data_IF_500591488353
#
_entry.id   IF_500591488353
#
_cell.length_a   1.000
_cell.length_b   1.000
_cell.length_c   1.000
_cell.angle_alpha   90.00
_cell.angle_beta   90.00
_cell.angle_gamma   90.00
#
_symmetry.space_group_name_H-M   'P 1'
#
loop_
_entity.id
_entity.type
_entity.pdbx_description
1 polymer ?
#
# COMPACT_ATOMS: atom_id res chain seq x y z
N UNK A 1 -12.56 -10.94 19.39
CA UNK A 1 -12.69 -10.67 17.53
C UNK A 1 -12.96 -11.79 16.90
N UNK A 2 -14.31 -11.55 15.92
CA UNK A 2 -14.56 -12.30 14.84
C UNK A 2 -13.57 -12.44 13.40
N UNK A 3 -13.04 -13.91 13.43
CA UNK A 3 -12.65 -13.85 12.10
C UNK A 3 -13.38 -13.27 10.77
N UNK A 4 -13.79 -12.70 9.95
CA UNK A 4 -14.28 -12.53 9.16
C UNK A 4 -13.67 -13.07 7.90
N UNK A 5 -12.75 -13.24 7.46
CA UNK A 5 -11.74 -13.45 6.71
C UNK A 5 -12.48 -15.11 6.10
N UNK A 6 -12.77 -14.95 4.69
CA UNK A 6 -13.27 -16.36 3.58
C UNK A 6 -12.54 -16.07 2.49
N UNK A 7 -12.39 -17.40 2.24
CA UNK A 7 -11.52 -17.70 0.99
C UNK A 7 -12.16 -17.88 -0.39
N UNK A 8 -13.23 -17.95 -0.18
CA UNK A 8 -14.82 -17.60 -1.27
C UNK A 8 -14.23 -16.33 -1.70
N UNK A 9 -14.56 -15.53 -0.81
CA UNK A 9 -14.45 -13.90 -1.10
C UNK A 9 -13.31 -13.03 -1.68
N UNK A 10 -11.90 -14.09 -1.10
CA UNK A 10 -10.97 -13.82 -1.81
C UNK A 10 -10.98 -14.47 -2.91
N UNK A 11 -11.33 -15.58 -3.02
CA UNK A 11 -10.73 -15.87 -4.68
C UNK A 11 -11.92 -14.85 -5.64
N UNK A 12 -12.95 -14.97 -5.15
CA UNK A 12 -13.67 -13.81 -5.51
C UNK A 12 -12.85 -12.05 -6.26
N UNK A 13 -12.44 -11.59 -5.80
CA UNK A 13 -12.13 -10.01 -5.72
C UNK A 13 -10.66 -10.46 -6.61
N UNK A 14 -10.01 -11.19 -6.03
CA UNK A 14 -8.90 -11.71 -6.56
C UNK A 14 -8.99 -12.14 -8.56
N UNK A 15 -10.20 -12.64 -8.63
CA UNK A 15 -10.57 -12.75 -9.98
C UNK A 15 -10.90 -11.86 -10.32
N UNK A 16 -11.95 -11.18 -10.38
CA UNK A 16 -12.69 -9.50 -10.85
C UNK A 16 -11.23 -8.55 -10.85
N UNK A 17 -10.72 -8.20 -9.79
CA UNK A 17 -9.46 -7.69 -10.43
C UNK A 17 -8.48 -7.78 -11.29
N UNK A 18 -8.11 -8.94 -11.44
CA UNK A 18 -6.99 -9.47 -12.58
C UNK A 18 -8.01 -9.59 -13.87
N UNK A 19 -8.64 -9.49 -13.97
CA UNK A 19 -9.69 -9.02 -15.54
C UNK A 19 -9.06 -7.82 -15.78
N UNK A 20 -9.33 -6.66 -14.70
CA UNK A 20 -8.39 -5.42 -14.85
C UNK A 20 -7.14 -4.89 -14.58
N UNK A 21 -6.33 -6.50 -14.85
CA UNK A 21 -4.97 -6.11 -14.85
C UNK A 21 -4.03 -6.04 -13.59
N UNK A 22 -5.34 -5.63 -12.88
CA UNK A 22 -4.47 -5.43 -10.91
C UNK A 22 -4.22 -7.03 -10.69
N UNK A 23 -2.66 -6.87 -9.75
CA UNK A 23 -1.92 -8.10 -9.17
C UNK A 23 -3.01 -8.42 -8.09
N UNK A 24 -2.58 -9.73 -8.01
CA UNK A 24 -2.97 -10.78 -7.49
C UNK A 24 -2.41 -10.05 -5.54
N UNK A 25 -1.46 -9.55 -5.53
CA UNK A 25 -0.93 -9.31 -4.64
C UNK A 25 -1.90 -8.06 -3.71
N UNK A 26 -1.96 -7.12 -4.75
CA UNK A 26 -2.97 -5.80 -4.60
C UNK A 26 -4.35 -6.08 -4.31
N UNK A 27 -4.62 -6.90 -5.03
CA UNK A 27 -6.40 -7.69 -5.10
C UNK A 27 -6.79 -8.47 -3.52
N UNK A 28 -5.41 -8.58 -2.86
CA UNK A 28 -5.73 -9.73 -1.54
C UNK A 28 -5.26 -8.24 -0.72
N UNK A 29 -4.82 -7.70 -0.93
CA UNK A 29 -4.41 -6.62 0.27
C UNK A 29 -5.70 -5.16 0.44
N UNK A 30 -6.03 -5.78 -0.78
CA UNK A 30 -7.31 -4.59 -1.08
C UNK A 30 -8.59 -5.37 0.34
N UNK A 31 -8.75 -6.61 -0.43
CA UNK A 31 -9.61 -7.57 0.94
C UNK A 31 -9.19 -7.48 2.04
N UNK A 32 -8.60 -7.86 2.39
CA UNK A 32 -7.35 -7.40 3.95
C UNK A 32 -8.02 -6.51 4.49
N UNK A 33 -7.57 -5.25 3.54
CA UNK A 33 -8.01 -4.02 4.35
C UNK A 33 -9.16 -3.80 4.70
N UNK A 34 -10.00 -3.65 3.87
CA UNK A 34 -11.45 -3.63 3.68
C UNK A 34 -11.95 -4.50 5.14
N UNK A 35 -11.65 -5.61 5.04
CA UNK A 35 -11.72 -6.50 6.83
C UNK A 35 -11.43 -5.76 7.88
N UNK A 36 -10.20 -4.83 8.17
CA UNK A 36 -10.14 -4.11 8.79
C UNK A 36 -10.38 -2.87 8.88
N UNK A 37 -10.60 -2.37 8.25
CA UNK A 37 -11.11 -0.94 7.86
C UNK A 37 -12.84 -0.87 8.41
N UNK A 38 -13.70 -2.13 8.23
CA UNK A 38 -14.78 -2.14 8.64
C UNK A 38 -15.05 -2.34 10.25
N UNK A 39 -13.49 -2.83 10.62
CA UNK A 39 -13.66 -2.85 12.46
C UNK A 39 -13.70 -2.09 13.09
N UNK A 40 -14.52 -1.15 13.61
CA UNK A 40 -14.65 0.13 14.40
C UNK A 40 -14.00 0.07 15.54
N UNK A 41 -13.38 -1.51 16.06
CA UNK A 41 -12.88 -1.50 17.56
C UNK A 41 -11.16 -1.39 17.16
N UNK A 42 -10.69 -1.69 16.14
CA UNK A 42 -9.42 -1.38 15.37
C UNK A 42 -8.95 -0.39 14.18
N UNK A 43 -9.61 0.27 13.77
CA UNK A 43 -9.87 1.35 12.54
C UNK A 43 -10.94 2.51 12.84
N UNK A 44 -10.44 3.73 13.21
CA UNK A 44 -11.51 4.92 13.36
C UNK A 44 -11.30 5.06 11.34
N UNK A 45 -12.45 5.98 10.94
CA UNK A 45 -12.90 6.35 9.55
C UNK A 45 -11.46 7.19 9.14
N UNK A 46 -11.33 6.92 8.59
CA UNK A 46 -9.89 7.43 7.51
C UNK A 46 -8.24 6.80 8.26
N UNK A 47 -8.45 6.32 9.06
CA UNK A 47 -7.59 6.09 10.28
C UNK A 47 -6.66 4.45 9.39
N UNK A 48 -6.08 4.45 9.86
CA UNK A 48 -5.24 3.06 9.80
C UNK A 48 -4.38 3.07 8.31
N UNK A 49 -3.10 2.35 8.25
CA UNK A 49 -2.36 2.14 7.34
C UNK A 49 -2.11 0.43 6.71
N UNK A 50 -2.03 0.31 5.71
CA UNK A 50 -1.96 -1.06 5.08
C UNK A 50 -0.78 -1.31 4.14
N UNK A 51 -0.43 -1.79 3.56
CA UNK A 51 0.83 -2.13 2.57
C UNK A 51 0.56 -3.64 2.41
N UNK A 52 1.53 -3.70 1.00
CA UNK A 52 2.20 -4.88 0.34
C UNK A 52 3.28 -4.72 -0.22
N UNK A 53 4.01 -5.41 -0.16
CA UNK A 53 5.07 -5.16 -1.14
C UNK A 53 4.95 -6.27 -2.20
N UNK A 54 5.47 -6.07 -3.26
CA UNK A 54 5.21 -6.69 -4.56
C UNK A 54 6.31 -6.03 -5.94
N UNK A 55 5.92 -6.94 -6.45
CA UNK A 55 7.03 -5.90 -8.01
C UNK A 55 6.31 -5.70 -9.00
N UNK A 56 7.17 -4.76 -9.66
CA UNK A 56 6.07 -3.81 -10.88
C UNK A 56 6.95 -3.61 -11.96
N UNK A 57 7.06 -4.31 -13.36
CA UNK A 57 7.71 -3.13 -14.09
C UNK A 57 7.18 -1.77 -14.69
N UNK A 58 8.30 -0.98 -14.91
CA UNK A 58 8.36 0.17 -15.47
C UNK A 58 7.99 0.01 -16.99
N UNK A 59 7.56 1.37 -17.71
CA UNK A 59 7.51 1.61 -19.19
C UNK A 59 8.39 0.73 -20.27
N UNK A 60 9.61 1.06 -19.61
CA UNK A 60 11.16 0.79 -19.88
C UNK A 60 10.93 -0.70 -20.01
N UNK A 61 10.55 -1.39 -19.06
CA UNK A 61 10.43 -2.95 -18.61
C UNK A 61 11.67 -3.38 -17.93
N UNK A 62 11.84 -2.56 -17.14
CA UNK A 62 12.45 -2.52 -15.77
C UNK A 62 11.78 -2.87 -14.77
N UNK A 63 12.40 -4.21 -14.12
CA UNK A 63 11.57 -4.87 -12.87
C UNK A 63 12.10 -3.80 -11.40
N UNK A 64 11.00 -3.13 -10.84
CA UNK A 64 11.34 -2.88 -9.14
C UNK A 64 10.88 -3.27 -8.42
N UNK A 65 11.29 -3.72 -7.33
CA UNK A 65 10.64 -3.56 -5.95
C UNK A 65 9.82 -2.23 -5.40
N UNK A 66 8.75 -2.81 -5.68
CA UNK A 66 7.25 -1.45 -5.32
C UNK A 66 6.90 -2.14 -3.49
N UNK A 67 6.47 -1.16 -2.95
CA UNK A 67 5.17 -1.16 -1.59
C UNK A 67 4.26 -0.64 -2.11
N UNK A 68 3.10 -1.38 -2.40
CA UNK A 68 1.63 -0.64 -2.56
C UNK A 68 1.12 -0.02 -1.14
N UNK A 69 1.23 0.72 -0.91
CA UNK A 69 0.48 1.88 0.58
C UNK A 69 -0.78 2.25 0.42
N UNK A 70 -1.61 2.40 1.53
CA UNK A 70 -2.41 3.42 1.53
C UNK A 70 -1.72 4.85 1.09
N UNK A 71 -2.46 5.65 0.53
CA UNK A 71 -2.81 6.91 0.34
C UNK A 71 -3.49 7.71 0.89
N UNK A 72 -3.16 8.68 1.28
CA UNK A 72 -3.05 10.15 1.88
C UNK A 72 -5.28 10.27 1.07
N UNK A 73 -6.39 10.52 2.28
CA UNK A 73 -7.28 10.35 1.22
C UNK A 73 -7.77 8.97 1.62
N UNK A 74 -7.36 8.13 1.68
CA UNK A 74 -8.65 7.19 1.39
C UNK A 74 -9.01 5.93 2.56
N UNK A 75 -10.01 5.57 3.00
CA UNK A 75 -10.74 4.70 4.09
C UNK A 75 -10.46 3.64 3.32
N UNK A 76 -9.54 2.92 4.36
CA UNK A 76 -9.89 1.30 4.64
C UNK A 76 -11.31 0.19 4.04
N UNK A 77 -12.10 1.11 4.55
CA UNK A 77 -13.07 0.46 4.54
C UNK A 77 -13.65 0.02 3.16
N UNK A 78 -13.37 1.14 2.50
CA UNK A 78 -14.04 0.97 0.77
C UNK A 78 -12.77 1.29 -0.08
N UNK A 79 -11.25 0.84 0.48
CA UNK A 79 -10.21 1.54 -0.66
C UNK A 79 -10.63 0.74 -1.90
N UNK A 80 -9.79 1.15 -2.67
CA UNK A 80 -9.35 0.61 -4.38
C UNK A 80 -8.23 0.44 -4.33
N UNK A 81 -8.09 0.21 -5.83
CA UNK A 81 -6.69 0.08 -5.95
C UNK A 81 -5.87 1.28 -6.40
N UNK A 82 -6.96 2.26 -6.57
CA UNK A 82 -6.41 3.43 -6.80
C UNK A 82 -5.92 4.48 -5.35
N UNK A 83 -6.47 4.02 -3.91
CA UNK A 83 -5.99 4.25 -2.69
C UNK A 83 -4.80 4.07 -2.27
N UNK A 84 -4.08 2.84 -3.11
CA UNK A 84 -2.88 1.81 -2.92
C UNK A 84 -1.34 2.43 -4.00
N UNK A 85 -1.26 3.83 -3.64
CA UNK A 85 -0.33 4.37 -4.75
C UNK A 85 1.12 2.90 -4.56
N UNK A 86 1.72 2.78 -5.63
CA UNK A 86 3.21 2.30 -5.71
C UNK A 86 4.69 2.77 -5.78
N UNK A 87 5.36 2.82 -4.70
CA UNK A 87 6.25 3.57 -4.15
C UNK A 87 7.46 2.60 -4.50
N UNK A 88 8.46 2.98 -5.44
CA UNK A 88 9.60 2.03 -5.50
C UNK A 88 10.56 1.78 -3.82
N UNK A 89 10.68 0.73 -3.48
CA UNK A 89 11.54 0.57 -1.96
C UNK A 89 12.98 0.76 -1.70
N UNK A 90 13.70 0.43 -2.76
CA UNK A 90 15.27 0.68 -2.82
C UNK A 90 15.33 2.12 -2.64
N UNK A 91 15.31 3.57 -3.11
CA UNK A 91 15.06 4.28 -2.81
C UNK A 91 14.98 4.66 -1.36
N UNK A 92 14.02 4.11 -0.89
CA UNK A 92 12.99 4.38 0.85
C UNK A 92 14.11 3.76 1.72
N UNK A 93 15.16 2.39 1.42
CA UNK A 93 16.07 2.11 2.29
C UNK A 93 17.00 3.17 2.38
N UNK A 94 17.38 3.52 0.93
CA UNK A 94 18.91 4.58 1.11
C UNK A 94 18.32 5.78 1.72
N UNK A 95 17.17 6.27 2.02
CA UNK A 95 16.62 7.51 3.08
C UNK A 95 16.37 7.02 4.46
N UNK A 96 16.58 5.76 4.63
CA UNK A 96 16.77 5.35 5.90
C UNK A 96 17.79 5.65 6.39
N UNK A 97 18.76 5.65 5.47
CA UNK A 97 20.27 5.95 6.18
C UNK A 97 20.54 7.40 6.70
N UNK A 98 20.10 8.06 5.77
CA UNK A 98 19.88 9.78 6.38
C UNK A 98 19.84 9.52 8.04
N UNK A 99 20.61 10.99 8.64
CA UNK A 99 20.15 11.15 10.08
C UNK A 99 19.28 12.58 10.36
N UNK A 100 19.13 12.80 9.31
CA UNK A 100 17.52 13.91 9.73
C UNK A 100 17.10 14.09 8.13
N UNK A 101 15.65 14.23 8.02
CA UNK A 101 14.94 14.60 6.82
C UNK A 101 13.83 15.72 7.18
N UNK A 102 13.67 16.51 6.38
CA UNK A 102 12.01 17.28 7.03
C UNK A 102 11.03 16.21 6.60
N UNK A 103 9.73 17.13 7.22
CA UNK A 103 8.32 16.13 6.26
C UNK A 103 8.14 16.83 5.26
N UNK A 104 8.96 18.50 4.82
CA UNK A 104 8.52 18.32 3.06
C UNK A 104 9.51 17.78 2.40
N UNK A 105 10.78 17.38 2.72
CA UNK A 105 11.92 16.44 1.80
C UNK A 105 11.22 15.08 1.46
N UNK A 106 10.44 14.47 2.62
CA UNK A 106 9.92 13.43 2.65
C UNK A 106 8.85 12.77 1.91
N UNK A 107 7.65 13.69 2.19
CA UNK A 107 6.86 13.92 1.19
C UNK A 107 7.16 14.00 -0.20
N UNK A 108 8.04 14.62 -0.72
CA UNK A 108 8.80 15.08 -1.85
C UNK A 108 9.22 13.64 -2.33
N UNK A 109 10.09 13.15 -1.57
CA UNK A 109 11.23 11.99 -1.97
C UNK A 109 10.30 10.69 -2.50
N UNK A 110 9.14 10.85 -1.43
CA UNK A 110 7.63 9.44 -1.52
C UNK A 110 7.30 9.81 -3.12
N UNK A 111 7.24 11.22 -3.54
CA UNK A 111 6.54 11.51 -4.38
C UNK A 111 7.08 11.00 -5.87
N UNK A 112 8.61 11.62 -5.38
CA UNK A 112 9.49 11.38 -6.83
C UNK A 112 9.89 10.08 -6.63
N UNK A 113 9.69 8.71 -5.96
CA UNK A 113 9.62 7.67 -6.26
C UNK A 113 8.32 6.68 -6.62
N UNK A 114 7.27 7.37 -7.06
CA UNK A 114 5.81 6.85 -7.37
C UNK A 114 6.40 5.84 -8.59
N UNK A 115 5.89 5.05 -9.12
CA UNK A 115 5.71 4.21 -10.40
C UNK A 115 4.74 5.12 -11.25
N UNK A 116 3.63 5.61 -10.75
CA UNK A 116 2.69 6.55 -11.31
C UNK A 116 2.66 7.76 -10.65
N UNK A 117 2.83 9.54 -10.89
CA UNK A 117 2.97 10.48 -10.54
C UNK A 117 1.44 10.70 -10.25
N UNK A 118 0.66 9.94 -10.94
CA UNK A 118 -1.00 10.68 -10.65
C UNK A 118 -1.45 9.91 -9.93
N UNK A 119 -0.44 8.95 -9.04
CA UNK A 119 -1.16 8.26 -7.73
C UNK A 119 -1.25 9.45 -7.05
N UNK A 120 -2.26 9.09 -5.63
CA UNK A 120 -2.37 9.99 -4.37
C UNK A 120 -1.02 9.80 -3.98
N UNK A 121 -0.59 10.80 -2.56
CA UNK A 121 0.13 10.67 -1.88
C UNK A 121 0.60 10.17 -1.09
N UNK A 122 1.79 8.81 -0.77
CA UNK A 122 1.75 7.73 -0.20
C UNK A 122 1.57 8.75 1.23
N UNK A 123 1.35 7.49 2.09
CA UNK A 123 1.07 8.18 3.90
C UNK A 123 2.43 7.98 3.55
N UNK A 124 2.72 9.06 4.96
CA UNK A 124 3.96 9.51 5.71
C UNK A 124 4.57 8.15 6.35
N UNK A 125 3.71 7.08 6.32
CA UNK A 125 4.14 5.55 7.68
C UNK A 125 5.23 4.60 6.24
N UNK A 126 4.91 5.18 5.41
CA UNK A 126 5.71 4.76 4.04
C UNK A 126 7.08 3.73 4.57
N UNK A 127 7.53 5.08 4.79
CA UNK A 127 8.90 4.07 5.20
C UNK A 127 9.04 3.47 6.23
N UNK A 128 8.37 3.30 7.62
CA UNK A 128 8.03 2.43 8.68
C UNK A 128 7.61 1.13 7.86
N UNK A 129 6.72 1.23 6.99
CA UNK A 129 6.29 0.25 6.53
C UNK A 129 7.33 -0.66 5.35
N UNK A 130 8.31 -0.08 4.70
CA UNK A 130 9.44 -0.40 3.64
C UNK A 130 10.11 -1.13 4.27
N UNK A 131 10.15 -0.64 5.54
CA UNK A 131 11.38 -1.02 6.77
C UNK A 131 11.33 -2.80 7.08
N UNK A 132 10.01 -2.69 7.52
CA UNK A 132 9.46 -4.05 8.03
C UNK A 132 9.97 -5.27 7.21
N UNK A 133 10.29 -6.32 7.39
CA UNK A 133 10.46 -7.22 6.55
C UNK A 133 9.42 -8.40 6.52
N UNK A 134 8.23 -7.94 6.13
CA UNK A 134 7.23 -8.34 6.02
C UNK A 134 6.39 -7.96 4.68
N UNK A 135 5.79 -8.81 3.51
CA UNK A 135 4.89 -8.76 2.82
C UNK A 135 4.05 -8.00 3.10
N UNK A 136 3.29 -8.28 3.89
CA UNK A 136 2.05 -7.33 4.55
C UNK A 136 2.46 -7.15 5.65
N UNK A 137 2.14 -6.08 5.50
CA UNK A 137 2.09 -4.46 7.07
C UNK A 137 0.85 -4.23 7.36
N UNK A 138 -0.02 -3.87 8.80
CA UNK A 138 -0.75 -3.52 9.09
C UNK A 138 0.25 -2.36 10.25
N UNK A 139 -1.08 -1.04 10.10
CA UNK A 139 -0.82 -0.35 11.20
C UNK A 139 -2.45 0.61 11.27
N UNK A 140 -3.15 -0.33 12.77
CA UNK A 140 -4.19 0.14 13.29
C UNK A 140 -4.62 1.51 14.47
#
# INVERSE_FOLDING_TARGET
MKNLFKNKDLNKITSDYKKLGISNDLAQRIYTSRLLGTNSDLVLHGGGNTSVKSIKKDIDGETHKIIFVKGSGSDLSNIEPQGFPAVKIDPLIKLMKRKFITDEEMVNYLRKNLMDISSPTPSVETLVHAIIDEKFVDHT
#
